data_IF_391504278306
#
_entry.id   IF_391504278306
#
_cell.length_a   1.000
_cell.length_b   1.000
_cell.length_c   1.000
_cell.angle_alpha   90.00
_cell.angle_beta   90.00
_cell.angle_gamma   90.00
#
_symmetry.space_group_name_H-M   'P 1'
#
loop_
_entity.id
_entity.type
_entity.pdbx_description
1 polymer ?
#
# COMPACT_ATOMS: atom_id res chain seq x y z
N UNK A 1 1.80 27.13 -0.12
CA UNK A 1 1.48 25.56 -0.16
C UNK A 1 2.24 25.03 0.97
N UNK A 2 1.71 24.00 1.54
CA UNK A 2 2.11 23.78 3.07
C UNK A 2 3.27 22.70 2.89
N UNK A 3 4.59 23.19 3.16
CA UNK A 3 5.39 22.20 2.77
C UNK A 3 5.96 20.71 3.08
N UNK A 4 4.86 20.60 4.23
CA UNK A 4 4.71 19.36 4.86
C UNK A 4 3.94 18.25 4.09
N UNK A 5 3.36 18.70 3.09
CA UNK A 5 2.10 18.13 2.29
C UNK A 5 2.97 17.78 1.15
N UNK A 6 3.82 18.41 0.52
CA UNK A 6 4.79 18.31 -0.57
C UNK A 6 5.77 17.04 -0.45
N UNK A 7 6.45 16.92 0.72
CA UNK A 7 7.43 15.98 1.37
C UNK A 7 6.92 14.57 1.41
N UNK A 8 5.69 14.65 1.84
CA UNK A 8 4.62 13.36 1.67
C UNK A 8 4.17 12.57 0.34
N UNK A 9 4.31 14.02 -0.78
CA UNK A 9 3.90 13.07 -2.00
C UNK A 9 5.20 12.41 -2.95
N UNK A 10 6.27 13.11 -2.52
CA UNK A 10 7.41 12.75 -3.04
C UNK A 10 7.70 11.15 -2.95
N UNK A 11 7.12 11.23 -1.19
CA UNK A 11 7.86 9.45 -0.93
C UNK A 11 7.17 8.49 -1.81
N UNK A 12 5.71 8.90 -2.23
CA UNK A 12 4.73 7.58 -3.01
C UNK A 12 5.47 7.95 -4.29
N UNK A 13 5.99 8.93 -4.84
CA UNK A 13 6.14 9.26 -6.43
C UNK A 13 7.38 8.34 -6.44
N UNK A 14 8.53 8.41 -4.96
CA UNK A 14 9.84 7.19 -5.34
C UNK A 14 9.26 6.13 -5.53
N UNK A 15 8.26 6.04 -4.63
CA UNK A 15 7.45 4.44 -4.78
C UNK A 15 7.66 3.88 -6.03
N UNK A 16 6.85 4.87 -7.05
CA UNK A 16 6.68 4.68 -8.11
C UNK A 16 7.92 4.51 -9.01
N UNK A 17 8.75 5.48 -9.08
CA UNK A 17 10.16 5.56 -9.76
C UNK A 17 10.85 4.23 -10.16
N UNK A 18 10.62 3.55 -8.44
CA UNK A 18 11.74 2.32 -7.93
C UNK A 18 11.22 1.35 -8.96
N UNK A 19 9.97 1.46 -9.67
CA UNK A 19 9.48 0.30 -10.46
C UNK A 19 10.15 0.68 -11.78
N UNK A 20 10.02 2.07 -12.41
CA UNK A 20 10.16 2.48 -13.70
C UNK A 20 11.72 2.44 -13.69
N UNK A 21 12.38 2.37 -12.88
CA UNK A 21 13.88 2.03 -13.26
C UNK A 21 13.99 0.77 -13.56
N UNK A 22 13.46 -0.36 -13.62
CA UNK A 22 13.46 -1.57 -13.80
C UNK A 22 12.88 -1.75 -15.09
N UNK A 23 13.51 -2.99 -15.74
CA UNK A 23 13.12 -3.35 -17.11
C UNK A 23 11.68 -4.35 -16.48
N UNK A 24 10.63 -4.17 -17.73
CA UNK A 24 9.23 -5.30 -17.35
C UNK A 24 9.71 -6.80 -17.22
N UNK A 25 10.63 -7.39 -17.55
CA UNK A 25 11.25 -8.83 -17.59
C UNK A 25 11.79 -8.92 -16.28
N UNK A 26 11.88 -7.83 -15.46
CA UNK A 26 12.27 -8.25 -14.14
C UNK A 26 11.06 -7.40 -12.95
N UNK A 27 11.59 -8.51 -11.63
CA UNK A 27 10.55 -8.19 -10.55
C UNK A 27 12.14 -6.89 -9.78
N UNK A 28 12.12 -5.71 -9.42
CA UNK A 28 12.46 -5.59 -8.75
C UNK A 28 12.72 -6.06 -6.46
N UNK A 29 13.32 -6.18 -5.81
CA UNK A 29 13.08 -5.71 -4.45
C UNK A 29 12.19 -5.17 -4.31
N UNK A 30 10.84 -5.93 -3.13
CA UNK A 30 10.26 -4.96 -2.54
C UNK A 30 10.75 -3.89 -1.68
N UNK A 31 10.22 -2.82 -1.79
CA UNK A 31 10.79 -1.80 -1.22
C UNK A 31 9.97 -1.67 0.62
N UNK A 32 10.41 -2.38 0.96
CA UNK A 32 9.72 -2.02 2.37
C UNK A 32 9.33 -1.11 3.06
N UNK A 33 10.51 -0.16 2.91
CA UNK A 33 10.93 0.96 4.12
C UNK A 33 10.37 1.79 3.17
N UNK A 34 10.23 1.99 2.01
CA UNK A 34 9.17 3.30 1.05
C UNK A 34 7.59 2.78 1.91
N UNK A 35 7.30 1.90 0.98
CA UNK A 35 6.34 1.12 1.94
C UNK A 35 5.24 1.52 3.37
N UNK A 36 6.25 1.23 3.99
CA UNK A 36 6.28 1.99 5.31
C UNK A 36 6.12 3.55 5.68
N UNK A 37 7.22 4.35 4.89
CA UNK A 37 6.69 5.70 4.90
C UNK A 37 5.68 6.32 4.35
N UNK A 38 5.36 5.82 3.56
CA UNK A 38 3.76 5.73 2.96
C UNK A 38 2.63 5.67 3.64
N UNK A 39 2.73 4.50 4.31
CA UNK A 39 1.77 4.16 5.14
C UNK A 39 2.03 4.76 7.02
N UNK A 40 3.02 5.63 7.12
CA UNK A 40 3.01 6.41 8.54
C UNK A 40 2.51 7.63 8.34
N UNK A 41 2.89 8.04 6.81
CA UNK A 41 2.03 9.59 6.14
C UNK A 41 0.77 9.61 6.11
N UNK A 42 0.01 8.08 5.30
CA UNK A 42 -1.21 8.49 5.65
C UNK A 42 -2.00 8.21 7.01
N UNK A 43 -1.16 7.55 8.13
CA UNK A 43 -1.92 7.68 9.33
C UNK A 43 -1.57 8.86 10.15
N UNK A 44 -0.22 9.74 10.02
CA UNK A 44 -0.25 11.21 10.41
C UNK A 44 -1.64 12.06 9.93
N UNK A 45 -1.65 12.00 8.62
CA UNK A 45 -2.31 12.73 8.05
C UNK A 45 -3.37 12.36 8.34
N UNK A 46 -4.10 11.34 8.43
CA UNK A 46 -5.21 10.86 9.33
C UNK A 46 -5.68 10.94 10.58
N UNK A 47 -4.49 11.16 11.09
CA UNK A 47 -4.09 11.82 13.01
C UNK A 47 -4.79 13.35 12.41
N UNK A 48 -4.50 14.25 12.08
CA UNK A 48 -4.13 15.29 11.84
C UNK A 48 -5.78 15.87 11.60
N UNK A 49 -6.24 15.21 10.68
CA UNK A 49 -7.93 15.02 9.94
C UNK A 49 -8.64 15.25 11.15
N UNK A 50 -8.55 13.90 11.73
CA UNK A 50 -9.17 13.72 13.27
C UNK A 50 -9.43 14.78 14.47
N UNK A 51 -7.91 14.96 14.89
CA UNK A 51 -7.68 16.16 15.61
C UNK A 51 -8.26 17.60 15.04
N UNK A 52 -8.29 17.57 13.77
CA UNK A 52 -8.92 19.02 13.63
C UNK A 52 -11.01 19.30 13.41
N UNK A 53 -11.38 17.99 13.09
CA UNK A 53 -12.77 17.20 13.39
C UNK A 53 -13.18 17.15 14.80
N UNK A 54 -12.00 17.24 15.63
CA UNK A 54 -12.58 17.35 16.98
C UNK A 54 -12.50 18.79 17.46
N UNK A 55 -11.58 19.39 16.99
CA UNK A 55 -11.45 21.35 17.43
C UNK A 55 -12.45 21.87 16.64
N UNK A 56 -13.16 21.42 15.80
CA UNK A 56 -14.85 21.91 15.09
C UNK A 56 -15.79 21.30 15.69
N UNK A 57 -15.92 19.91 16.43
CA UNK A 57 -16.67 19.73 17.13
C UNK A 57 -16.79 20.24 18.28
N UNK A 58 -15.95 20.61 19.10
CA UNK A 58 -15.97 21.30 20.28
C UNK A 58 -16.40 22.51 20.36
N UNK A 59 -16.66 22.98 19.11
CA UNK A 59 -17.01 24.69 19.40
C UNK A 59 -15.99 25.72 19.68
N UNK A 60 -14.65 25.34 19.28
CA UNK A 60 -13.54 26.17 20.00
C UNK A 60 -12.99 27.34 19.21
N UNK A 61 -13.44 27.11 17.83
CA UNK A 61 -13.42 28.28 16.85
C UNK A 61 -14.78 28.85 16.62
N UNK A 62 -14.78 29.98 17.19
CA UNK A 62 -16.38 30.54 16.64
C UNK A 62 -16.16 31.37 15.45
N UNK A 63 -15.46 31.73 15.15
CA UNK A 63 -15.03 32.50 13.94
C UNK A 63 -15.65 31.60 12.27
N UNK A 64 -16.60 31.91 11.48
CA UNK A 64 -16.44 31.44 10.28
C UNK A 64 -15.69 31.23 9.33
N UNK A 65 -14.71 32.38 8.90
CA UNK A 65 -13.66 32.19 7.94
C UNK A 65 -12.73 30.96 8.44
N UNK A 66 -12.15 31.03 9.76
CA UNK A 66 -11.54 29.69 10.49
C UNK A 66 -12.16 28.44 10.27
N UNK A 67 -13.29 28.38 10.50
CA UNK A 67 -13.65 26.80 10.55
C UNK A 67 -13.51 26.42 9.12
N UNK A 68 -13.85 27.52 8.35
CA UNK A 68 -14.12 26.92 6.59
C UNK A 68 -12.81 26.73 6.15
N UNK A 69 -11.31 27.76 6.58
CA UNK A 69 -10.07 27.03 6.41
C UNK A 69 -9.84 25.98 6.89
N UNK A 70 -9.93 24.90 8.15
CA UNK A 70 -10.19 23.93 8.79
C UNK A 70 -10.43 23.01 7.91
N UNK A 71 -11.78 22.93 7.77
CA UNK A 71 -12.55 22.24 6.32
C UNK A 71 -11.51 22.31 5.13
N UNK A 72 -11.08 23.35 4.63
CA UNK A 72 -10.79 23.07 3.58
C UNK A 72 -9.48 22.71 3.11
N UNK A 73 -8.62 22.81 4.28
CA UNK A 73 -7.25 22.04 4.96
C UNK A 73 -7.39 20.45 4.89
N UNK A 74 -8.21 19.66 5.76
CA UNK A 74 -8.63 18.91 6.17
C UNK A 74 -8.97 18.17 4.35
N UNK A 75 -9.73 18.80 3.70
CA UNK A 75 -9.91 18.08 2.81
C UNK A 75 -9.10 17.79 1.82
N UNK A 76 -7.94 19.16 1.59
CA UNK A 76 -6.43 18.77 0.74
C UNK A 76 -5.63 17.66 1.47
N UNK A 77 -5.67 17.70 2.83
CA UNK A 77 -4.94 16.50 3.78
C UNK A 77 -6.04 15.17 2.91
N UNK A 78 -7.14 15.27 2.51
CA UNK A 78 -7.87 13.73 2.41
C UNK A 78 -7.10 13.31 1.01
N UNK A 79 -7.24 14.64 -0.21
CA UNK A 79 -6.87 14.03 -1.10
C UNK A 79 -5.29 13.28 -1.64
N UNK A 80 -4.25 14.17 -0.22
CA UNK A 80 -2.57 13.70 -0.57
C UNK A 80 -3.07 11.55 -0.40
N UNK A 81 -3.82 11.95 0.82
CA UNK A 81 -4.24 10.89 1.15
C UNK A 81 -4.71 9.97 0.30
N UNK A 82 -5.63 9.90 -0.73
CA UNK A 82 -6.00 9.25 -1.84
C UNK A 82 -4.75 8.79 -3.04
N UNK A 83 -3.86 10.07 -3.23
CA UNK A 83 -2.79 10.07 -4.13
C UNK A 83 -1.93 9.18 -3.44
N UNK A 84 -1.43 9.15 -2.33
CA UNK A 84 -0.66 7.61 -1.47
C UNK A 84 -0.99 6.76 -1.86
N UNK A 85 -2.25 6.43 -1.50
CA UNK A 85 -2.86 5.21 -1.30
C UNK A 85 -3.24 4.42 -2.82
N UNK A 86 -3.16 5.54 -4.03
CA UNK A 86 -3.51 4.73 -5.78
C UNK A 86 -1.80 4.52 -5.79
N UNK A 87 -0.70 5.56 -5.30
CA UNK A 87 0.94 5.10 -5.69
C UNK A 87 1.10 3.60 -5.46
N UNK A 88 0.76 3.43 -3.65
CA UNK A 88 1.14 2.04 -3.03
C UNK A 88 0.12 0.95 -4.10
N UNK A 89 -1.08 1.22 -4.36
CA UNK A 89 -1.62 0.42 -4.93
C UNK A 89 -0.97 -0.17 -6.43
N UNK A 90 -0.60 0.85 -7.32
CA UNK A 90 -0.27 0.77 -8.64
C UNK A 90 0.67 0.17 -8.30
N UNK A 91 2.22 0.42 -7.69
CA UNK A 91 3.43 -0.18 -7.18
C UNK A 91 2.99 -1.66 -6.76
N UNK A 92 2.08 -2.24 -6.01
CA UNK A 92 2.00 -3.41 -5.78
C UNK A 92 1.49 -4.47 -6.94
N UNK A 93 0.25 -3.85 -7.61
CA UNK A 93 -0.11 -4.35 -8.76
C UNK A 93 0.86 -4.58 -10.08
N UNK A 94 1.57 -3.64 -10.65
CA UNK A 94 2.63 -3.70 -11.63
C UNK A 94 3.38 -4.90 -11.05
N UNK A 95 3.71 -5.10 -9.90
CA UNK A 95 4.75 -5.78 -8.99
C UNK A 95 3.81 -7.43 -9.42
N UNK A 96 2.50 -7.25 -9.12
CA UNK A 96 1.82 -8.95 -9.51
C UNK A 96 1.85 -8.82 -10.72
N UNK A 97 1.70 -7.71 -12.47
CA UNK A 97 1.65 -7.93 -13.25
C UNK A 97 2.95 -8.61 -13.85
N UNK A 98 4.21 -8.06 -13.17
CA UNK A 98 5.22 -8.40 -13.91
C UNK A 98 5.65 -10.04 -13.01
N UNK A 99 4.89 -10.39 -12.31
CA UNK A 99 4.99 -12.02 -11.71
C UNK A 99 4.33 -12.66 -12.56
N UNK A 100 3.26 -12.41 -13.28
CA UNK A 100 2.46 -12.90 -14.09
C UNK A 100 2.73 -13.03 -15.26
N UNK A 101 3.32 -11.81 -15.95
CA UNK A 101 4.26 -11.99 -17.43
C UNK A 101 5.19 -13.16 -17.53
N UNK A 102 6.10 -13.11 -16.29
CA UNK A 102 7.11 -14.16 -16.04
C UNK A 102 7.02 -15.21 -15.80
N UNK A 103 5.36 -15.60 -15.22
CA UNK A 103 5.34 -17.01 -14.73
C UNK A 103 4.71 -17.48 -17.22
N UNK A 104 3.81 -16.57 -17.22
CA UNK A 104 3.59 -17.36 -18.38
C UNK A 104 4.95 -17.17 -19.56
N UNK A 105 6.17 -16.63 -19.50
CA UNK A 105 7.22 -16.50 -19.78
C UNK A 105 7.72 -18.20 -19.86
N UNK A 106 7.85 -17.87 -18.72
CA UNK A 106 8.50 -19.75 -18.24
C UNK A 106 7.59 -20.91 -17.96
N UNK A 107 6.50 -20.60 -18.89
CA UNK A 107 5.55 -21.97 -18.74
C UNK A 107 4.99 -22.40 -18.00
N UNK A 108 4.62 -21.78 -16.80
CA UNK A 108 3.84 -21.72 -15.64
C UNK A 108 4.88 -22.49 -14.11
N UNK A 109 6.17 -22.31 -14.22
CA UNK A 109 7.12 -22.13 -13.25
C UNK A 109 7.72 -20.97 -13.17
N UNK A 110 7.53 -20.00 -12.07
CA UNK A 110 8.60 -19.16 -11.42
C UNK A 110 9.78 -19.20 -11.14
N UNK A 111 10.61 -18.94 -11.56
CA UNK A 111 12.20 -19.93 -11.18
C UNK A 111 12.10 -19.12 -9.49
N UNK A 112 12.89 -20.05 -8.97
CA UNK A 112 13.06 -19.88 -7.22
C UNK A 112 13.14 -18.83 -6.70
N UNK A 113 14.51 -18.00 -7.67
CA UNK A 113 15.40 -16.59 -7.24
C UNK A 113 13.99 -15.67 -7.20
N UNK A 114 13.13 -15.54 -7.75
CA UNK A 114 12.00 -15.00 -7.81
C UNK A 114 10.54 -14.95 -6.72
N UNK A 115 10.63 -16.53 -6.46
CA UNK A 115 9.48 -16.70 -5.20
C UNK A 115 9.67 -16.18 -3.88
N UNK A 116 10.72 -16.47 -3.78
CA UNK A 116 10.76 -16.27 -1.79
C UNK A 116 10.44 -14.50 -1.33
N UNK A 117 11.74 -13.59 -1.57
CA UNK A 117 11.67 -12.27 -1.82
C UNK A 117 10.56 -11.17 -1.98
N UNK A 118 9.86 -11.95 -2.95
CA UNK A 118 9.18 -10.62 -4.30
C UNK A 118 7.66 -10.59 -3.09
N UNK A 119 7.12 -12.39 -3.11
CA UNK A 119 5.59 -12.96 -2.97
C UNK A 119 5.10 -12.22 -1.45
N UNK A 120 6.18 -13.17 -0.60
CA UNK A 120 6.22 -12.90 0.67
C UNK A 120 5.86 -11.39 0.89
N UNK A 121 6.91 -10.52 0.87
CA UNK A 121 6.86 -9.19 1.05
C UNK A 121 5.66 -8.23 0.83
N UNK A 122 5.37 -8.90 -0.74
CA UNK A 122 4.21 -8.20 -1.50
C UNK A 122 2.85 -8.82 -0.39
N UNK A 123 2.56 -9.79 0.04
CA UNK A 123 1.20 -10.43 0.99
C UNK A 123 1.57 -9.54 1.86
N UNK A 124 2.77 -9.66 2.86
CA UNK A 124 3.16 -8.76 4.04
C UNK A 124 2.16 -6.94 3.81
N UNK A 125 2.72 -6.46 2.54
CA UNK A 125 2.19 -5.39 1.67
C UNK A 125 0.38 -4.70 2.23
N UNK A 126 0.12 -5.66 1.33
CA UNK A 126 -1.34 -6.26 0.77
C UNK A 126 -2.57 -6.05 2.22
N UNK A 127 -1.70 -6.75 3.10
CA UNK A 127 -2.64 -7.25 4.20
C UNK A 127 -2.15 -5.49 5.18
N UNK A 128 -0.94 -4.88 5.30
CA UNK A 128 -1.18 -3.48 5.72
C UNK A 128 -1.51 -2.63 5.35
N UNK A 129 -2.02 -2.49 3.80
CA UNK A 129 -3.29 -1.89 3.44
C UNK A 129 -4.53 -1.69 3.38
N UNK A 130 -4.67 -3.24 4.37
CA UNK A 130 -6.27 -3.28 4.59
C UNK A 130 -7.69 -4.16 3.05
N UNK A 131 -6.89 -4.17 2.53
CA UNK A 131 -7.22 -5.11 1.14
C UNK A 131 -8.30 -6.32 1.22
N UNK A 132 -9.35 -5.96 1.32
CA UNK A 132 -10.56 -7.19 1.72
C UNK A 132 -10.44 -8.01 0.38
N UNK A 133 -9.28 -9.57 0.76
CA UNK A 133 -9.49 -10.58 -0.01
C UNK A 133 -10.34 -10.66 -1.16
N UNK A 134 -11.89 -10.83 -0.71
CA UNK A 134 -12.44 -10.96 -1.60
C UNK A 134 -12.90 -10.54 -3.01
N UNK A 135 -12.46 -9.34 -2.92
CA UNK A 135 -12.68 -8.52 -4.63
C UNK A 135 -11.52 -9.10 -5.17
N UNK A 136 -10.29 -9.33 -4.80
CA UNK A 136 -8.91 -9.59 -5.02
C UNK A 136 -8.87 -11.28 -5.75
N UNK A 137 -9.88 -11.97 -4.66
CA UNK A 137 -9.87 -13.66 -5.05
C UNK A 137 -10.85 -13.89 -6.17
N UNK A 138 -11.65 -13.25 -6.50
CA UNK A 138 -12.63 -13.14 -7.42
C UNK A 138 -11.71 -12.78 -8.91
N UNK A 139 -10.84 -12.09 -9.39
CA UNK A 139 -10.13 -11.77 -10.32
C UNK A 139 -9.05 -13.06 -10.83
N UNK A 140 -8.70 -13.75 -9.28
CA UNK A 140 -7.49 -14.51 -9.97
C UNK A 140 -7.56 -16.00 -9.29
N UNK A 141 -9.14 -16.12 -9.22
CA UNK A 141 -9.53 -17.66 -8.57
C UNK A 141 -9.38 -19.05 -10.39
N UNK A 142 -8.49 -18.50 -11.66
CA UNK A 142 -8.01 -19.64 -11.93
C UNK A 142 -6.68 -19.74 -11.92
N UNK A 143 -5.83 -19.56 -11.34
CA UNK A 143 -3.91 -19.85 -10.93
C UNK A 143 -3.44 -20.44 -10.06
N UNK A 144 -3.67 -20.16 -8.57
CA UNK A 144 -2.72 -19.92 -7.67
C UNK A 144 -3.30 -20.81 -6.27
N UNK A 145 -3.67 -22.56 -6.27
CA UNK A 145 -3.98 -22.81 -5.18
C UNK A 145 -3.19 -23.54 -4.62
N UNK A 146 -2.15 -23.69 -5.15
CA UNK A 146 -0.70 -24.44 -4.05
C UNK A 146 0.36 -23.47 -3.46
N UNK A 147 0.06 -22.22 -3.99
CA UNK A 147 1.53 -21.44 -2.73
C UNK A 147 0.98 -20.72 -1.60
N UNK A 148 -0.59 -20.83 -2.16
CA UNK A 148 -1.40 -19.41 -0.71
C UNK A 148 -1.89 -20.63 0.21
N UNK A 149 -1.51 -22.13 -0.03
CA UNK A 149 -1.81 -23.08 0.83
C UNK A 149 -0.66 -23.78 1.79
N UNK A 150 0.54 -23.08 1.02
CA UNK A 150 1.73 -23.23 2.04
C UNK A 150 2.01 -21.99 2.49
N UNK A 151 1.48 -20.69 2.48
CA UNK A 151 1.31 -19.88 3.40
C UNK A 151 0.39 -20.11 4.39
N UNK A 152 -0.60 -20.01 4.15
CA UNK A 152 -2.02 -20.60 5.12
C UNK A 152 -1.38 -21.82 6.64
N UNK A 153 -0.86 -22.61 5.95
CA UNK A 153 -0.39 -23.91 6.40
C UNK A 153 0.76 -23.12 7.44
N UNK A 154 1.70 -22.63 7.11
CA UNK A 154 2.99 -22.03 8.01
C UNK A 154 2.32 -20.37 8.90
N UNK A 155 1.29 -19.97 8.09
CA UNK A 155 0.94 -19.18 9.33
C UNK A 155 0.22 -19.47 10.21
N UNK A 156 -0.62 -20.70 9.92
CA UNK A 156 -1.40 -21.84 11.38
C UNK A 156 -0.49 -22.12 12.14
N UNK A 157 0.46 -22.55 11.44
CA UNK A 157 1.48 -23.73 12.71
C UNK A 157 2.79 -22.51 13.39
N UNK A 158 2.78 -21.44 12.98
CA UNK A 158 3.74 -19.89 13.65
C UNK A 158 2.36 -19.99 14.87
N UNK A 159 0.96 -19.81 14.54
CA UNK A 159 0.13 -19.60 15.68
C UNK A 159 -0.10 -20.36 16.84
N UNK A 160 -0.05 -21.44 15.97
CA UNK A 160 0.28 -22.92 16.94
C UNK A 160 1.09 -22.95 18.05
N UNK A 161 2.45 -22.73 17.44
CA UNK A 161 3.66 -22.74 18.34
C UNK A 161 3.92 -21.65 19.23
N UNK A 162 2.87 -20.63 19.81
CA UNK A 162 2.68 -19.29 20.22
C UNK A 162 1.78 -19.56 21.30
N UNK A 163 1.20 -20.94 21.49
CA UNK A 163 0.16 -21.36 22.45
C UNK A 163 0.96 -22.19 23.37
#
# INVERSE_FOLDING_TARGET
MNRDIESVIDDAVALISSLNSSSTDSIPSYNVDAMKKCITNINKLYKKNADDLMILKSGSISEKSRKQEVVLTAHARQSCIEYIKRCCCTYLHERMLRIKHLRWKHGGHIPEKIKVNHLVDLFSGLCDFGFHWSKFYAYFKISYNNIFRGFLVAKKEERMNME
#
